data_IF_091054331612
#
_entry.id   IF_091054331612
#
_cell.length_a   1.000
_cell.length_b   1.000
_cell.length_c   1.000
_cell.angle_alpha   90.00
_cell.angle_beta   90.00
_cell.angle_gamma   90.00
#
_symmetry.space_group_name_H-M   'P 1'
#
loop_
_entity.id
_entity.type
_entity.pdbx_description
1 polymer ?
#
# COMPACT_ATOMS: atom_id res chain seq x y z
N UNK A 1 -40.41 9.41 -21.16
CA UNK A 1 -41.27 8.16 -21.24
C UNK A 1 -40.99 7.46 -22.79
N UNK A 2 -40.67 6.56 -22.59
CA UNK A 2 -40.58 5.57 -21.83
C UNK A 2 -40.51 4.27 -21.12
N UNK A 3 -41.12 2.94 -21.18
CA UNK A 3 -41.16 2.08 -20.11
C UNK A 3 -39.83 0.91 -20.15
N UNK A 4 -38.86 0.81 -19.19
CA UNK A 4 -38.35 -0.34 -19.50
C UNK A 4 -38.82 -1.79 -18.81
N UNK A 5 -38.85 -2.78 -19.34
CA UNK A 5 -39.50 -3.77 -18.41
C UNK A 5 -38.20 -4.78 -18.11
N UNK A 6 -38.12 -5.63 -16.87
CA UNK A 6 -37.64 -5.96 -16.44
C UNK A 6 -38.31 -7.60 -16.23
N UNK A 7 -37.42 -8.71 -16.63
CA UNK A 7 -37.60 -9.91 -16.83
C UNK A 7 -37.54 -10.41 -15.25
N UNK A 8 -38.06 -11.85 -14.85
CA UNK A 8 -38.44 -12.59 -13.82
C UNK A 8 -37.47 -13.11 -13.09
N UNK A 9 -37.27 -13.13 -11.47
CA UNK A 9 -36.00 -14.31 -10.75
C UNK A 9 -36.20 -14.96 -10.94
N UNK A 10 -35.63 -16.28 -10.97
CA UNK A 10 -35.74 -17.83 -10.53
C UNK A 10 -35.79 -18.08 -8.96
N UNK A 11 -36.45 -18.92 -8.52
CA UNK A 11 -36.65 -19.37 -7.21
C UNK A 11 -35.56 -20.71 -6.37
N UNK A 12 -35.25 -20.48 -5.76
CA UNK A 12 -34.10 -21.60 -4.57
C UNK A 12 -34.94 -22.77 -5.07
N UNK A 13 -33.82 -23.82 -5.16
CA UNK A 13 -34.64 -25.56 -4.79
C UNK A 13 -33.99 -25.73 -3.91
N UNK A 14 -34.48 -26.04 -2.99
CA UNK A 14 -33.85 -27.01 -1.59
C UNK A 14 -33.07 -28.46 -2.34
N UNK A 15 -32.23 -28.31 -1.54
CA UNK A 15 -31.19 -29.64 -1.28
C UNK A 15 -31.55 -30.24 0.33
N UNK A 16 -31.60 -31.29 0.41
CA UNK A 16 -32.12 -32.36 1.47
C UNK A 16 -30.16 -32.49 2.14
N UNK A 17 -30.45 -32.99 3.64
CA UNK A 17 -29.21 -33.32 4.26
C UNK A 17 -29.30 -34.75 4.04
N UNK A 18 -27.84 -35.59 3.51
CA UNK A 18 -28.20 -37.05 4.65
C UNK A 18 -26.95 -37.08 5.78
N UNK A 19 -27.65 -37.47 6.39
CA UNK A 19 -26.60 -37.89 7.77
C UNK A 19 -25.78 -39.61 7.35
N UNK A 20 -24.42 -39.49 7.79
CA UNK A 20 -23.75 -40.95 7.86
C UNK A 20 -22.96 -41.19 8.78
N UNK A 21 -22.61 -42.00 9.94
CA UNK A 21 -22.59 -42.46 11.07
C UNK A 21 -20.85 -42.60 11.06
N UNK A 22 -20.51 -42.41 12.47
CA UNK A 22 -19.14 -42.52 13.27
C UNK A 22 -19.11 -43.76 13.32
N UNK A 23 -17.97 -44.32 12.95
CA UNK A 23 -17.12 -45.53 13.67
C UNK A 23 -15.77 -45.95 13.89
N UNK A 24 -15.98 -45.28 15.15
CA UNK A 24 -14.48 -45.81 15.90
C UNK A 24 -13.74 -46.82 16.07
N UNK A 25 -12.79 -46.92 15.93
CA UNK A 25 -11.53 -47.83 15.47
C UNK A 25 -10.73 -47.57 16.99
N UNK A 26 -10.51 -48.18 17.89
CA UNK A 26 -9.64 -48.16 18.93
C UNK A 26 -8.66 -48.95 18.42
N UNK A 27 -7.02 -49.03 18.11
CA UNK A 27 -5.78 -50.00 18.51
C UNK A 27 -5.09 -49.48 19.56
N UNK A 28 -4.73 -50.29 20.18
CA UNK A 28 -3.90 -50.29 21.53
C UNK A 28 -2.08 -50.39 20.72
N UNK A 29 -1.61 -49.83 20.80
CA UNK A 29 -0.34 -49.54 21.21
C UNK A 29 0.52 -50.21 22.21
N UNK A 30 1.61 -51.20 22.28
CA UNK A 30 2.65 -52.09 23.01
C UNK A 30 3.68 -50.80 23.74
N UNK A 31 3.78 -50.99 24.67
CA UNK A 31 5.19 -50.08 25.15
C UNK A 31 6.55 -50.99 25.11
N UNK A 32 7.31 -50.03 24.61
CA UNK A 32 8.78 -50.78 24.67
C UNK A 32 10.03 -49.55 25.41
N UNK A 33 10.68 -50.22 26.03
CA UNK A 33 11.64 -49.40 26.91
C UNK A 33 12.51 -48.69 26.44
N UNK A 34 13.19 -48.00 27.30
CA UNK A 34 14.04 -46.74 27.45
C UNK A 34 15.73 -47.39 27.01
N UNK A 35 16.49 -46.93 26.55
CA UNK A 35 17.86 -46.67 26.69
C UNK A 35 18.42 -45.30 26.62
N UNK A 36 19.18 -45.62 27.33
CA UNK A 36 19.51 -43.81 27.95
C UNK A 36 20.96 -43.83 27.11
N UNK A 37 20.59 -42.24 26.61
CA UNK A 37 21.86 -42.21 25.84
C UNK A 37 22.27 -40.51 26.35
N UNK A 38 23.51 -40.18 26.34
CA UNK A 38 23.53 -39.04 27.33
C UNK A 38 23.65 -37.57 26.60
N UNK A 39 22.98 -36.39 26.91
CA UNK A 39 22.58 -35.55 26.36
C UNK A 39 23.88 -35.04 25.98
N UNK A 40 23.74 -34.14 24.62
CA UNK A 40 24.24 -33.75 24.42
C UNK A 40 23.87 -31.76 24.67
N UNK A 41 24.25 -31.32 25.07
CA UNK A 41 24.09 -29.66 25.87
C UNK A 41 23.32 -28.89 24.55
N UNK A 42 21.84 -28.60 24.53
CA UNK A 42 21.63 -27.38 23.69
C UNK A 42 22.07 -26.55 24.51
N UNK A 43 22.53 -25.67 23.37
CA UNK A 43 22.56 -24.15 23.86
C UNK A 43 20.84 -24.06 24.20
N UNK A 44 20.71 -22.98 24.92
CA UNK A 44 19.52 -22.19 24.85
C UNK A 44 19.63 -21.34 24.33
N UNK A 45 19.17 -21.34 23.15
CA UNK A 45 18.93 -20.09 22.28
C UNK A 45 17.66 -19.59 23.11
N UNK A 46 18.01 -18.34 24.06
CA UNK A 46 16.46 -17.51 24.39
C UNK A 46 15.91 -17.19 23.39
N UNK A 47 14.99 -17.50 23.20
CA UNK A 47 13.71 -16.79 21.53
C UNK A 47 13.84 -15.32 21.78
N UNK A 48 14.78 -14.87 21.27
CA UNK A 48 15.08 -13.64 20.86
C UNK A 48 13.26 -12.93 20.94
N UNK A 49 13.12 -11.97 22.12
CA UNK A 49 12.19 -11.19 21.91
C UNK A 49 11.20 -10.58 20.81
N UNK A 50 10.38 -10.93 20.34
CA UNK A 50 9.82 -10.85 18.96
C UNK A 50 9.42 -9.59 18.75
N UNK A 51 9.94 -9.03 18.15
CA UNK A 51 10.39 -7.63 17.61
C UNK A 51 8.82 -7.21 17.25
N UNK A 52 8.22 -5.43 18.06
CA UNK A 52 7.25 -5.18 17.99
C UNK A 52 7.20 -3.52 17.46
N UNK A 53 5.85 -3.63 16.75
CA UNK A 53 5.96 -2.17 16.38
C UNK A 53 5.75 -1.26 17.76
N UNK A 54 6.42 0.04 17.66
CA UNK A 54 6.30 0.16 18.55
C UNK A 54 4.96 1.26 19.01
N UNK A 55 4.59 1.64 20.13
CA UNK A 55 2.87 2.14 20.75
C UNK A 55 3.11 3.48 19.62
N UNK A 56 4.00 3.94 19.92
CA UNK A 56 4.18 5.50 19.75
C UNK A 56 5.35 6.09 18.30
N UNK A 57 4.96 6.69 17.73
CA UNK A 57 6.23 7.59 16.63
C UNK A 57 6.64 8.78 16.92
N UNK A 58 7.66 8.64 16.50
CA UNK A 58 8.63 9.94 16.66
C UNK A 58 9.36 10.44 15.17
N UNK A 59 9.28 10.75 14.45
CA UNK A 59 9.98 11.06 13.08
C UNK A 59 10.91 12.21 12.99
N UNK A 60 11.54 11.90 12.12
CA UNK A 60 12.98 12.69 11.65
C UNK A 60 12.72 13.08 10.24
N UNK A 61 12.27 13.76 9.41
CA UNK A 61 12.23 14.18 8.21
C UNK A 61 13.34 15.20 7.57
N UNK A 62 13.97 14.76 6.57
CA UNK A 62 14.61 15.11 5.75
C UNK A 62 14.07 16.68 4.51
N UNK A 63 14.49 17.49 4.51
CA UNK A 63 13.73 18.52 3.21
C UNK A 63 13.26 17.61 1.95
N UNK A 64 12.65 18.04 1.08
CA UNK A 64 12.20 17.85 -0.28
C UNK A 64 13.40 17.22 -1.03
N UNK A 65 13.68 15.80 -0.92
CA UNK A 65 14.85 15.15 -1.76
C UNK A 65 13.95 14.93 -3.08
N UNK A 66 12.88 14.40 -3.77
CA UNK A 66 12.43 14.60 -5.08
C UNK A 66 11.63 15.40 -5.70
N UNK A 67 12.01 16.20 -6.54
CA UNK A 67 10.78 17.95 -7.22
C UNK A 67 10.96 17.25 -8.19
N UNK A 68 9.94 17.78 -9.09
CA UNK A 68 10.00 17.89 -10.24
C UNK A 68 10.86 18.48 -11.56
N UNK A 69 11.92 17.85 -12.31
CA UNK A 69 12.45 18.33 -12.78
C UNK A 69 12.38 19.51 -14.39
N UNK A 70 13.15 20.08 -14.23
CA UNK A 70 13.19 21.47 -15.10
C UNK A 70 13.78 20.62 -16.65
N UNK A 71 13.12 19.13 -16.92
CA UNK A 71 13.29 18.49 -17.95
C UNK A 71 12.97 19.09 -19.47
N UNK A 72 11.86 19.94 -19.43
CA UNK A 72 10.97 20.23 -20.54
C UNK A 72 9.86 19.67 -20.32
N UNK A 73 9.38 18.92 -19.40
CA UNK A 73 8.11 19.22 -18.73
C UNK A 73 7.65 20.09 -18.16
N UNK A 74 6.38 20.39 -18.43
CA UNK A 74 5.51 21.28 -17.97
C UNK A 74 5.08 20.72 -16.26
N UNK A 75 5.87 19.84 -15.70
CA UNK A 75 5.18 19.41 -14.42
C UNK A 75 5.72 20.08 -12.85
N UNK A 76 4.54 20.45 -12.18
CA UNK A 76 4.90 21.90 -10.90
C UNK A 76 4.91 20.51 -9.97
N UNK A 77 4.37 19.46 -9.96
CA UNK A 77 4.51 18.39 -8.84
C UNK A 77 5.14 16.91 -8.74
N UNK A 78 5.36 16.85 -7.97
CA UNK A 78 5.36 15.27 -7.43
C UNK A 78 5.12 14.41 -6.81
N UNK A 79 4.15 13.30 -6.63
CA UNK A 79 3.19 13.30 -5.39
C UNK A 79 2.74 11.41 -5.66
N UNK A 80 1.79 11.51 -4.24
CA UNK A 80 1.79 9.76 -4.30
C UNK A 80 2.97 8.53 -4.70
N UNK A 81 4.14 8.58 -3.75
CA UNK A 81 4.85 7.87 -4.80
C UNK A 81 4.88 6.18 -3.91
N UNK A 82 5.70 5.38 -4.68
CA UNK A 82 5.62 4.31 -4.42
C UNK A 82 7.29 3.49 -4.62
N UNK A 83 7.60 3.44 -3.32
CA UNK A 83 8.85 3.08 -3.43
C UNK A 83 9.85 1.50 -3.16
N UNK A 84 10.86 0.97 -3.79
CA UNK A 84 11.22 -0.23 -3.91
C UNK A 84 12.73 -0.35 -3.75
N UNK A 85 13.48 -1.47 -3.25
CA UNK A 85 14.85 -1.38 -3.64
C UNK A 85 15.03 -2.93 -4.21
N UNK A 86 15.33 -3.15 -5.73
CA UNK A 86 15.30 -4.37 -6.24
C UNK A 86 16.53 -5.10 -5.87
N UNK A 87 17.01 -6.13 -6.30
CA UNK A 87 17.52 -6.95 -6.07
C UNK A 87 19.07 -6.89 -6.22
N UNK A 88 19.57 -5.71 -7.12
CA UNK A 88 20.65 -5.12 -7.33
C UNK A 88 21.40 -4.27 -6.77
N UNK A 89 20.27 -3.59 -5.65
CA UNK A 89 20.02 -2.71 -4.24
C UNK A 89 19.68 -0.96 -5.21
N UNK A 90 19.74 -1.16 -6.58
CA UNK A 90 18.61 0.02 -6.86
C UNK A 90 17.26 0.60 -6.46
N UNK A 91 17.15 1.51 -6.11
CA UNK A 91 16.08 2.73 -5.38
C UNK A 91 14.83 2.73 -6.60
N UNK A 92 14.02 2.51 -6.95
CA UNK A 92 13.11 3.07 -8.06
C UNK A 92 11.87 3.78 -7.44
N UNK A 93 11.85 4.82 -7.74
CA UNK A 93 10.17 5.41 -6.76
C UNK A 93 9.79 5.55 -8.23
N UNK A 94 8.48 5.60 -8.15
CA UNK A 94 7.07 5.70 -8.94
C UNK A 94 6.39 6.88 -8.06
N UNK A 95 5.49 7.50 -9.27
CA UNK A 95 5.07 8.84 -8.53
C UNK A 95 4.46 9.80 -9.60
N UNK A 96 2.83 9.67 -8.92
CA UNK A 96 2.52 10.41 -9.64
C UNK A 96 2.96 12.34 -10.40
N UNK A 97 2.52 12.64 -11.36
CA UNK A 97 3.19 14.26 -11.66
C UNK A 97 1.54 15.04 -11.92
N UNK A 98 1.93 16.40 -11.98
CA UNK A 98 0.82 17.20 -12.19
C UNK A 98 1.48 18.18 -13.14
N UNK A 99 0.87 18.90 -14.22
CA UNK A 99 1.30 19.64 -14.74
C UNK A 99 0.88 20.99 -14.63
N UNK A 100 1.04 21.93 -15.77
CA UNK A 100 0.72 23.29 -15.64
C UNK A 100 -0.86 23.31 -15.67
N UNK A 101 -1.44 22.25 -16.53
CA UNK A 101 -3.14 22.15 -16.92
C UNK A 101 -4.00 21.48 -16.51
N UNK A 102 -3.21 20.80 -15.32
CA UNK A 102 -3.65 19.86 -14.20
C UNK A 102 -3.82 18.61 -14.47
N UNK A 103 -3.24 17.78 -15.73
CA UNK A 103 -3.55 16.57 -16.15
C UNK A 103 -2.86 15.87 -15.08
N UNK A 104 -2.55 14.50 -15.17
CA UNK A 104 -1.52 13.81 -14.17
C UNK A 104 -1.26 12.62 -14.85
N UNK A 105 -0.28 12.19 -14.62
CA UNK A 105 0.43 11.26 -15.27
C UNK A 105 1.41 10.62 -14.45
N UNK A 106 2.24 9.62 -14.64
CA UNK A 106 3.37 8.55 -14.10
C UNK A 106 4.74 9.31 -14.40
N UNK A 107 6.00 9.01 -13.59
CA UNK A 107 6.80 9.39 -13.94
C UNK A 107 7.35 8.17 -13.17
N UNK A 108 8.62 7.80 -13.39
CA UNK A 108 9.87 6.96 -12.83
C UNK A 108 11.57 7.68 -12.94
N UNK A 109 11.80 7.49 -11.37
CA UNK A 109 13.04 8.01 -10.79
C UNK A 109 13.78 6.48 -10.35
N UNK A 110 14.55 6.83 -10.77
CA UNK A 110 16.00 5.30 -10.07
C UNK A 110 17.31 5.76 -9.56
N UNK A 111 17.98 5.42 -8.46
CA UNK A 111 19.50 5.71 -8.01
C UNK A 111 19.96 4.62 -7.53
N UNK A 112 20.94 4.46 -6.99
CA UNK A 112 21.89 3.80 -6.32
C UNK A 112 21.80 4.43 -4.57
N UNK A 113 21.62 5.64 -4.13
CA UNK A 113 21.63 6.49 -3.02
C UNK A 113 20.90 7.30 -2.51
N UNK A 114 19.97 7.79 -1.76
CA UNK A 114 19.46 8.42 -1.58
C UNK A 114 19.91 10.10 -1.70
N UNK A 115 21.01 10.35 -1.40
CA UNK A 115 21.80 11.49 -1.44
C UNK A 115 21.59 12.05 -3.46
N UNK A 116 21.61 10.80 -4.06
CA UNK A 116 21.60 11.03 -5.50
C UNK A 116 19.86 11.46 -5.87
N UNK A 117 18.76 11.26 -5.42
CA UNK A 117 17.38 10.88 -5.35
C UNK A 117 17.10 12.40 -6.35
N UNK A 118 17.67 13.84 -5.72
CA UNK A 118 17.50 14.79 -6.52
C UNK A 118 17.62 15.09 -7.64
N UNK A 119 19.24 14.80 -7.87
CA UNK A 119 19.60 14.75 -9.39
C UNK A 119 19.56 13.52 -10.58
N UNK A 120 18.63 12.49 -9.29
CA UNK A 120 18.52 10.85 -10.87
C UNK A 120 17.50 11.54 -11.49
N UNK A 121 17.66 11.23 -13.08
CA UNK A 121 16.65 11.38 -14.36
C UNK A 121 15.16 11.14 -14.01
N UNK A 122 14.46 11.83 -14.02
CA UNK A 122 12.67 11.30 -14.23
C UNK A 122 12.33 10.82 -15.58
N UNK A 123 11.85 10.08 -15.62
CA UNK A 123 11.16 9.70 -16.83
C UNK A 123 9.89 9.36 -16.96
N UNK A 124 8.74 10.12 -17.71
CA UNK A 124 7.67 10.45 -17.63
C UNK A 124 7.10 9.03 -18.57
N UNK A 125 6.37 8.14 -17.87
CA UNK A 125 5.84 6.49 -18.03
C UNK A 125 4.82 7.27 -19.53
N UNK A 126 3.80 7.99 -19.47
CA UNK A 126 3.15 8.36 -20.64
C UNK A 126 3.76 8.34 -21.89
N UNK A 127 4.82 8.59 -21.92
CA UNK A 127 5.73 8.90 -22.94
C UNK A 127 7.02 8.26 -24.00
N UNK A 128 7.16 7.27 -22.73
CA UNK A 128 8.53 6.52 -22.78
C UNK A 128 7.82 5.24 -23.19
N UNK A 129 6.63 4.95 -22.15
CA UNK A 129 6.20 3.54 -22.72
C UNK A 129 4.98 2.96 -22.80
N UNK A 130 4.28 1.99 -22.88
CA UNK A 130 3.13 1.27 -23.60
C UNK A 130 1.94 1.48 -22.14
N UNK A 131 2.39 2.26 -21.39
CA UNK A 131 1.52 2.98 -20.61
C UNK A 131 0.27 3.66 -21.29
N UNK A 132 1.20 4.87 -21.86
CA UNK A 132 0.40 5.76 -22.74
C UNK A 132 -0.47 6.78 -22.07
N UNK A 133 -0.58 7.46 -22.61
CA UNK A 133 -1.44 9.00 -22.29
C UNK A 133 -2.59 8.56 -21.91
N UNK A 134 -3.18 9.93 -20.77
CA UNK A 134 -4.99 9.61 -20.27
C UNK A 134 -4.52 9.86 -18.54
N UNK A 135 -5.71 10.06 -17.78
CA UNK A 135 -6.00 10.01 -16.27
C UNK A 135 -4.41 8.81 -15.95
N UNK A 136 -3.77 8.80 -15.42
CA UNK A 136 -2.73 7.73 -14.69
C UNK A 136 -1.79 8.50 -13.06
N UNK A 137 -2.35 7.79 -11.50
CA UNK A 137 -2.15 8.12 -10.30
C UNK A 137 -2.20 7.31 -9.49
N UNK A 138 -1.40 7.90 -8.06
CA UNK A 138 -1.04 6.87 -7.01
C UNK A 138 -0.87 5.32 -7.55
N UNK A 139 0.34 5.35 -8.09
CA UNK A 139 1.37 4.19 -8.23
C UNK A 139 1.46 3.55 -7.26
N UNK A 140 1.79 2.03 -7.54
CA UNK A 140 2.30 0.98 -6.77
C UNK A 140 3.04 -0.40 -7.23
N UNK A 141 3.79 -0.12 -6.83
CA UNK A 141 5.05 -1.09 -7.61
C UNK A 141 5.45 -2.49 -6.83
N UNK A 142 5.33 -3.01 -7.17
CA UNK A 142 6.02 -4.74 -6.77
C UNK A 142 6.38 -5.61 -7.31
N UNK A 143 7.56 -6.38 -7.06
CA UNK A 143 8.19 -7.90 -7.85
C UNK A 143 6.84 -9.03 -6.98
N UNK A 144 6.07 -9.41 -8.37
CA UNK A 144 5.20 -10.63 -8.61
C UNK A 144 6.11 -12.09 -8.31
N UNK A 145 6.76 -12.48 -7.25
CA UNK A 145 7.54 -13.66 -7.47
C UNK A 145 7.10 -15.06 -8.17
N UNK A 146 5.52 -15.38 -7.83
CA UNK A 146 5.28 -16.44 -8.47
C UNK A 146 5.06 -16.55 -10.30
N UNK A 147 5.01 -15.19 -10.42
CA UNK A 147 4.86 -15.04 -12.05
C UNK A 147 6.30 -14.59 -12.57
N UNK A 148 7.86 -14.23 -11.60
CA UNK A 148 9.06 -13.58 -12.48
C UNK A 148 8.93 -12.48 -12.94
N UNK A 149 7.20 -11.61 -12.69
CA UNK A 149 7.03 -10.48 -12.79
C UNK A 149 7.15 -9.22 -12.60
N UNK A 150 7.29 -7.95 -12.77
CA UNK A 150 7.28 -6.58 -11.96
C UNK A 150 5.82 -6.01 -12.17
N UNK A 151 4.97 -5.56 -11.36
CA UNK A 151 3.86 -4.90 -11.27
C UNK A 151 3.60 -3.37 -10.82
N UNK A 152 3.18 -2.55 -11.70
CA UNK A 152 3.00 -0.92 -11.71
C UNK A 152 1.57 -0.81 -11.50
N UNK A 153 0.86 -1.32 -10.32
CA UNK A 153 -0.74 -0.83 -10.20
C UNK A 153 -0.57 0.73 -9.96
N UNK A 154 -1.97 1.28 -10.87
CA UNK A 154 -2.28 2.51 -10.40
C UNK A 154 -3.93 2.67 -10.80
N UNK A 155 -4.44 4.33 -11.26
CA UNK A 155 -5.61 4.17 -11.22
C UNK A 155 -5.87 4.94 -12.33
N UNK A 156 -6.82 4.66 -13.04
CA UNK A 156 -7.66 5.40 -14.89
C UNK A 156 -8.92 5.49 -14.67
N UNK A 157 -9.62 5.33 -13.06
CA UNK A 157 -10.90 4.82 -12.82
C UNK A 157 -11.16 3.79 -12.13
N UNK A 158 -10.88 3.01 -13.02
CA UNK A 158 -10.42 1.38 -12.59
C UNK A 158 -9.36 1.19 -11.98
N UNK A 159 -8.61 0.17 -11.04
CA UNK A 159 -7.52 -0.53 -10.51
C UNK A 159 -6.61 -0.88 -11.71
N UNK A 160 -5.81 -0.64 -12.39
CA UNK A 160 -5.24 -0.77 -13.63
C UNK A 160 -3.82 -1.46 -13.36
N UNK A 161 -3.63 -1.96 -13.78
CA UNK A 161 -1.99 -2.35 -13.36
C UNK A 161 -0.99 -2.54 -15.01
N UNK A 162 0.17 -2.78 -15.10
CA UNK A 162 1.12 -2.47 -16.46
C UNK A 162 2.22 -3.33 -16.02
N UNK A 163 2.80 -4.19 -16.28
CA UNK A 163 3.93 -5.29 -16.11
C UNK A 163 4.94 -5.09 -16.73
N UNK A 164 6.26 -5.64 -16.44
CA UNK A 164 7.86 -5.64 -16.85
C UNK A 164 8.74 -6.79 -16.09
N UNK A 165 9.67 -7.25 -17.13
CA UNK A 165 10.26 -8.02 -16.75
C UNK A 165 11.67 -7.19 -16.64
N UNK A 166 11.74 -5.98 -16.49
CA UNK A 166 13.28 -5.19 -16.20
C UNK A 166 12.03 -3.59 -16.12
N UNK A 167 12.63 -3.63 -14.32
CA UNK A 167 12.41 -2.21 -13.71
C UNK A 167 13.33 -0.97 -14.15
N UNK A 168 14.36 -1.38 -14.32
CA UNK A 168 15.71 -0.85 -14.71
C UNK A 168 15.05 0.13 -16.14
N UNK A 169 14.61 -0.56 -17.07
CA UNK A 169 14.25 -0.27 -18.88
C UNK A 169 12.63 0.25 -18.31
N UNK A 170 12.74 1.78 -18.07
CA UNK A 170 11.13 2.50 -18.07
C UNK A 170 10.79 1.89 -19.19
N UNK A 171 10.26 1.31 -20.46
CA UNK A 171 10.27 1.62 -21.34
C UNK A 171 9.55 0.54 -21.83
N UNK A 172 9.98 -0.99 -20.79
CA UNK A 172 9.45 -1.85 -21.22
C UNK A 172 7.84 -2.18 -20.42
N UNK A 173 7.67 -1.39 -19.97
CA UNK A 173 6.15 -1.55 -19.31
C UNK A 173 5.27 -1.52 -20.21
N UNK A 174 4.18 -2.82 -19.78
CA UNK A 174 3.18 -3.13 -21.30
C UNK A 174 2.20 -2.40 -20.88
N UNK A 175 1.08 -1.78 -22.06
CA UNK A 175 -0.07 -1.51 -21.59
C UNK A 175 -1.30 -1.64 -20.57
N UNK A 176 -1.89 -0.92 -20.13
CA UNK A 176 -2.53 -0.98 -19.22
C UNK A 176 -3.85 -2.34 -19.17
N UNK A 177 -3.88 -2.97 -18.33
CA UNK A 177 -4.72 -4.12 -18.27
C UNK A 177 -5.54 -3.87 -17.12
N UNK A 178 -7.37 -3.73 -16.69
CA UNK A 178 -7.66 -3.83 -15.43
C UNK A 178 -7.44 -4.82 -14.76
N UNK A 179 -7.60 -5.27 -13.29
CA UNK A 179 -8.20 -6.04 -11.97
C UNK A 179 -9.50 -6.65 -12.28
N UNK A 180 -10.26 -5.81 -12.41
CA UNK A 180 -11.70 -6.01 -12.54
C UNK A 180 -12.03 -5.13 -13.75
N UNK A 181 -13.77 -5.53 -14.29
CA UNK A 181 -14.19 -5.28 -15.88
C UNK A 181 -15.00 -3.63 -15.05
N UNK A 182 -15.29 -3.67 -13.68
CA UNK A 182 -16.61 -2.85 -13.50
C UNK A 182 -15.65 -2.94 -11.60
N UNK A 183 -16.37 -1.53 -11.45
CA UNK A 183 -16.46 -1.11 -10.08
C UNK A 183 -17.44 -1.86 -8.96
N UNK A 184 -16.90 -2.82 -8.13
CA UNK A 184 -17.87 -3.41 -6.92
C UNK A 184 -19.34 -2.61 -6.29
N UNK A 185 -20.22 -3.48 -6.21
CA UNK A 185 -21.68 -2.88 -6.01
C UNK A 185 -21.64 -2.14 -4.94
N UNK A 186 -20.91 -2.97 -3.98
CA UNK A 186 -20.13 -2.34 -2.58
C UNK A 186 -19.91 -1.05 -2.45
N UNK A 187 -19.20 -1.03 -2.96
CA UNK A 187 -18.65 0.57 -3.90
C UNK A 187 -19.79 1.92 -4.16
N UNK A 188 -20.31 1.40 -5.27
CA UNK A 188 -20.81 1.89 -5.82
C UNK A 188 -21.91 2.13 -5.36
N UNK A 189 -22.62 1.47 -3.85
CA UNK A 189 -23.56 1.96 -3.04
C UNK A 189 -23.35 2.93 -1.63
N UNK A 190 -21.49 2.88 -1.65
CA UNK A 190 -21.15 3.75 -0.52
C UNK A 190 -20.12 4.43 -1.08
N UNK A 191 -19.55 5.14 -2.00
CA UNK A 191 -18.71 6.21 -2.61
C UNK A 191 -19.44 7.47 -2.35
N UNK A 192 -20.82 7.50 -2.37
CA UNK A 192 -21.36 8.94 -2.36
C UNK A 192 -20.99 9.90 -3.40
N UNK A 193 -20.48 10.81 -2.97
CA UNK A 193 -19.94 11.99 -3.83
C UNK A 193 -18.24 12.09 -4.15
N UNK A 194 -17.53 11.09 -3.51
CA UNK A 194 -16.28 10.49 -3.39
C UNK A 194 -15.50 9.47 -4.80
N UNK A 195 -14.45 9.51 -4.77
CA UNK A 195 -13.82 8.76 -5.64
C UNK A 195 -13.26 7.36 -5.49
N UNK A 196 -13.52 6.22 -6.00
CA UNK A 196 -12.37 4.86 -5.67
C UNK A 196 -11.24 4.80 -6.39
N UNK A 197 -10.31 4.79 -5.40
CA UNK A 197 -9.16 5.26 -5.62
C UNK A 197 -7.94 4.47 -4.72
N UNK A 198 -6.44 4.73 -5.18
CA UNK A 198 -5.41 4.26 -4.54
C UNK A 198 -5.11 3.12 -4.09
N UNK A 199 -5.32 2.61 -5.31
CA UNK A 199 -4.98 0.68 -5.01
C UNK A 199 -4.01 0.36 -4.90
N UNK A 200 -3.78 -0.54 -3.71
CA UNK A 200 -2.84 -1.08 -3.33
C UNK A 200 -2.76 -2.23 -2.80
N UNK A 201 -1.97 -3.68 -3.36
CA UNK A 201 -2.07 -4.71 -3.83
C UNK A 201 -1.09 -5.33 -2.32
N UNK A 202 -1.37 -6.33 -1.58
CA UNK A 202 -0.29 -7.42 -0.83
C UNK A 202 -0.83 -8.87 -0.77
N UNK A 203 0.33 -9.75 -0.90
CA UNK A 203 -0.17 -10.97 -0.88
C UNK A 203 0.24 -11.76 0.46
N UNK A 204 -0.35 -12.66 0.74
CA UNK A 204 0.05 -13.74 1.97
C UNK A 204 0.31 -15.04 0.88
N UNK A 205 0.48 -15.93 1.81
CA UNK A 205 1.30 -17.22 1.38
C UNK A 205 -0.10 -17.81 0.29
N UNK A 206 -1.10 -17.51 0.46
CA UNK A 206 -2.41 -18.32 -0.59
C UNK A 206 -3.17 -16.89 -1.30
N UNK A 207 -3.13 -15.84 -0.72
CA UNK A 207 -4.40 -15.05 -1.20
C UNK A 207 -3.83 -13.31 -1.64
N UNK A 208 -3.90 -13.25 -2.50
CA UNK A 208 -3.54 -11.85 -2.70
C UNK A 208 -4.73 -10.40 -3.03
N UNK A 209 -4.72 -9.51 -2.05
CA UNK A 209 -5.87 -8.68 -1.70
C UNK A 209 -5.54 -6.93 -2.15
N UNK A 210 -6.75 -7.03 -2.46
CA UNK A 210 -6.23 -4.92 -3.53
C UNK A 210 -7.14 -4.17 -2.21
N UNK A 211 -6.61 -3.44 -2.28
CA UNK A 211 -7.00 -2.19 -0.56
C UNK A 211 -7.49 -1.53 -1.80
N UNK A 212 -8.15 -0.17 -1.19
CA UNK A 212 -8.72 1.14 -1.62
C UNK A 212 -9.40 1.92 -1.03
N UNK A 213 -9.41 3.22 -1.13
CA UNK A 213 -10.10 4.35 -1.07
C UNK A 213 -11.67 4.42 -1.65
N UNK A 214 -12.06 5.17 -0.70
CA UNK A 214 -13.30 6.19 -1.89
C UNK A 214 -13.79 7.55 -1.31
N UNK A 215 -12.77 8.52 -0.99
CA UNK A 215 -12.62 9.39 -0.19
C UNK A 215 -13.84 10.10 0.93
N UNK A 216 -14.99 9.00 0.80
CA UNK A 216 -16.02 8.92 1.89
C UNK A 216 -15.94 8.21 2.91
N UNK A 217 -15.04 7.75 3.60
CA UNK A 217 -14.32 7.33 5.15
C UNK A 217 -14.72 5.54 4.76
N UNK A 218 -14.55 5.02 3.83
CA UNK A 218 -14.35 3.49 3.46
C UNK A 218 -12.92 3.30 3.27
N UNK A 219 -12.56 1.89 3.82
CA UNK A 219 -11.43 0.64 3.03
C UNK A 219 -11.84 -0.26 2.63
N UNK A 220 -11.92 0.20 1.71
CA UNK A 220 -12.50 -1.71 0.64
C UNK A 220 -11.39 -2.62 0.49
N UNK A 221 -11.25 -4.12 0.62
CA UNK A 221 -10.45 -5.07 0.45
C UNK A 221 -11.29 -5.52 -0.50
N UNK A 222 -10.80 -6.15 -1.85
CA UNK A 222 -11.14 -7.52 -2.45
C UNK A 222 -9.76 -8.19 -2.84
N UNK A 223 -10.44 -9.38 -2.89
CA UNK A 223 -9.44 -10.70 -2.51
C UNK A 223 -9.52 -12.24 -4.09
N UNK A 224 -8.29 -12.18 -3.91
CA UNK A 224 -8.05 -13.13 -5.16
C UNK A 224 -6.74 -14.38 -4.87
N UNK A 225 -6.94 -15.85 -5.19
CA UNK A 225 -5.94 -16.70 -4.97
C UNK A 225 -4.67 -16.11 -5.35
N UNK A 226 -3.32 -16.15 -4.48
CA UNK A 226 -2.44 -16.08 -5.31
C UNK A 226 -2.08 -16.95 -7.19
N UNK A 227 -2.35 -17.85 -7.33
CA UNK A 227 -2.98 -18.30 -8.11
C UNK A 227 -3.06 -17.94 -9.56
N UNK A 228 -4.32 -17.32 -8.97
CA UNK A 228 -4.84 -16.50 -9.94
C UNK A 228 -4.96 -15.33 -10.47
N UNK A 229 -3.85 -14.74 -9.35
CA UNK A 229 -3.64 -13.12 -9.69
C UNK A 229 -2.85 -13.04 -10.67
N UNK A 230 -3.09 -12.10 -11.49
CA UNK A 230 -3.84 -10.50 -11.56
C UNK A 230 -5.36 -10.71 -11.46
N UNK A 231 -5.97 -12.12 -12.49
CA UNK A 231 -7.14 -12.23 -12.58
C UNK A 231 -8.36 -12.36 -11.15
N UNK A 232 -9.37 -12.54 -11.06
CA UNK A 232 -9.92 -13.05 -10.35
C UNK A 232 -10.35 -12.24 -9.22
N UNK A 233 -9.91 -11.34 -8.86
CA UNK A 233 -10.21 -10.00 -7.58
C UNK A 233 -11.81 -10.36 -7.28
N UNK A 234 -12.67 -10.36 -6.33
CA UNK A 234 -13.81 -10.41 -6.16
C UNK A 234 -14.34 -10.50 -4.76
N UNK A 235 -15.15 -10.68 -3.84
CA UNK A 235 -15.62 -10.45 -2.39
C UNK A 235 -14.94 -9.48 -1.71
N UNK A 236 -15.11 -7.94 -2.80
CA UNK A 236 -15.21 -7.15 -1.68
C UNK A 236 -15.74 -6.50 -0.60
N UNK A 237 -15.18 -5.91 0.27
CA UNK A 237 -15.90 -5.65 1.72
C UNK A 237 -14.95 -4.80 2.38
N UNK A 238 -16.18 -3.71 3.25
CA UNK A 238 -15.59 -2.72 3.91
C UNK A 238 -14.91 -3.15 4.96
N UNK A 239 -13.49 -3.08 4.96
CA UNK A 239 -12.78 -3.41 6.35
C UNK A 239 -12.34 -2.62 7.64
N UNK A 240 -12.36 -1.44 6.93
CA UNK A 240 -12.90 -0.18 8.18
C UNK A 240 -14.11 0.70 7.73
N UNK A 241 -14.48 1.91 8.75
CA UNK A 241 -15.25 2.96 8.02
C UNK A 241 -15.44 3.54 9.51
N UNK A 242 -15.13 4.99 9.05
CA UNK A 242 -15.18 5.91 9.54
C UNK A 242 -15.39 7.23 9.08
N UNK A 243 -15.71 8.79 9.60
CA UNK A 243 -15.93 9.61 9.00
C UNK A 243 -15.26 10.01 7.92
N UNK A 244 -15.64 10.74 6.59
CA UNK A 244 -14.48 11.09 5.49
C UNK A 244 -13.19 11.46 5.79
N UNK A 245 -13.35 12.19 7.00
CA UNK A 245 -12.03 13.01 7.05
C UNK A 245 -10.73 12.51 8.08
N UNK A 246 -11.55 10.70 8.81
CA UNK A 246 -10.69 10.34 9.11
C UNK A 246 -10.35 8.63 8.39
N UNK A 247 -11.02 8.37 7.72
CA UNK A 247 -10.54 7.58 6.65
C UNK A 247 -10.47 8.14 5.18
N UNK A 248 -9.51 8.85 4.82
CA UNK A 248 -9.66 9.77 3.56
C UNK A 248 -9.11 9.18 2.48
N UNK A 249 -7.74 9.18 2.54
CA UNK A 249 -7.25 8.08 0.92
C UNK A 249 -6.33 7.58 1.05
N UNK A 250 -5.14 7.25 0.30
CA UNK A 250 -3.49 7.27 0.12
C UNK A 250 -2.98 6.28 1.24
N UNK A 251 -3.61 4.82 1.70
CA UNK A 251 -3.66 3.89 2.22
C UNK A 251 -2.83 2.65 1.97
N UNK A 252 -1.59 2.23 3.08
CA UNK A 252 -0.75 0.92 2.33
C UNK A 252 -1.04 -0.08 3.54
N UNK A 253 -0.46 -1.07 3.34
CA UNK A 253 -0.51 -2.67 4.25
C UNK A 253 0.59 -3.34 3.81
N UNK A 254 1.29 -3.61 5.48
CA UNK A 254 2.61 -4.31 5.09
C UNK A 254 2.61 -5.41 6.05
N UNK A 255 3.47 -6.37 5.99
CA UNK A 255 3.48 -7.50 6.66
C UNK A 255 5.29 -7.20 7.66
N UNK A 256 4.45 -6.76 9.17
CA UNK A 256 5.61 -6.59 10.05
C UNK A 256 6.94 -8.06 10.34
N UNK A 257 8.08 -7.76 9.70
CA UNK A 257 8.60 -8.83 9.97
C UNK A 257 8.80 -9.59 11.23
N UNK A 258 8.85 -11.20 11.29
CA UNK A 258 8.93 -11.96 12.44
C UNK A 258 7.89 -11.71 13.29
N UNK A 259 6.57 -11.05 13.14
CA UNK A 259 5.59 -10.97 14.25
C UNK A 259 4.20 -11.64 13.71
N UNK A 260 4.45 -11.76 13.03
CA UNK A 260 2.64 -12.43 12.29
C UNK A 260 1.63 -11.54 12.48
N UNK A 261 2.62 -10.13 12.35
CA UNK A 261 1.42 -8.77 12.09
C UNK A 261 1.35 -8.30 11.15
N UNK A 262 0.33 -7.76 10.77
CA UNK A 262 0.30 -6.76 9.82
C UNK A 262 -0.23 -4.88 9.99
N UNK A 263 0.65 -4.53 9.55
CA UNK A 263 0.72 -2.59 9.78
C UNK A 263 -0.31 -2.41 8.60
N UNK A 264 -1.72 -1.60 8.68
CA UNK A 264 -2.09 -0.89 7.92
C UNK A 264 -2.03 0.63 7.98
N UNK A 265 -1.64 1.34 7.25
CA UNK A 265 -1.80 3.17 7.73
C UNK A 265 -2.55 3.55 6.63
N UNK A 266 -3.06 4.50 7.42
CA UNK A 266 -4.47 5.35 6.27
C UNK A 266 -4.18 6.82 6.44
N UNK A 267 -4.54 8.12 5.25
CA UNK A 267 -4.65 9.02 5.44
C UNK A 267 -5.64 9.79 6.38
N UNK A 268 -5.21 10.91 6.57
CA UNK A 268 -6.57 11.60 7.50
C UNK A 268 -6.54 12.74 6.76
N UNK A 269 -7.57 13.85 7.47
CA UNK A 269 -7.30 15.14 7.23
C UNK A 269 -7.71 15.57 8.72
N UNK A 270 -6.52 16.16 9.25
CA UNK A 270 -6.91 16.86 10.56
C UNK A 270 -7.87 18.05 10.89
N UNK A 271 -8.26 18.33 12.59
CA UNK A 271 -9.21 19.60 12.51
C UNK A 271 -8.56 20.87 12.03
N UNK A 272 -6.89 20.69 11.73
CA UNK A 272 -6.51 22.10 11.05
C UNK A 272 -6.35 22.07 9.40
N UNK A 273 -7.26 20.84 8.87
CA UNK A 273 -7.21 20.79 7.41
C UNK A 273 -5.85 20.26 6.35
N UNK A 274 -4.51 19.50 7.70
CA UNK A 274 -3.65 19.32 7.26
C UNK A 274 -3.92 17.34 7.42
N UNK A 275 -3.00 17.03 6.24
CA UNK A 275 -2.89 15.62 6.39
C UNK A 275 -1.79 15.14 7.11
N UNK A 276 -2.37 13.95 7.39
CA UNK A 276 -1.90 12.91 8.30
C UNK A 276 -2.15 11.12 8.42
N UNK A 277 -0.99 10.31 8.98
CA UNK A 277 -1.63 9.26 9.05
C UNK A 277 -1.89 8.37 9.96
N UNK A 278 -3.19 7.77 10.29
CA UNK A 278 -3.30 6.97 11.23
C UNK A 278 -2.82 5.35 10.72
N UNK A 279 -3.00 4.66 11.95
CA UNK A 279 -1.95 3.50 11.53
C UNK A 279 -3.06 2.25 12.80
N UNK A 280 -3.64 0.98 11.94
CA UNK A 280 -4.21 -0.29 12.68
C UNK A 280 -2.76 -1.45 12.54
N UNK A 281 -3.48 -2.38 13.04
CA UNK A 281 -2.91 -3.70 13.49
C UNK A 281 -3.62 -4.67 13.11
N UNK A 282 -3.46 -5.66 12.46
CA UNK A 282 -4.50 -7.30 12.56
C UNK A 282 -3.45 -8.35 12.31
N UNK A 283 -3.38 -9.39 12.81
CA UNK A 283 -2.85 -10.78 12.68
C UNK A 283 -3.17 -11.68 11.21
N UNK A 284 -4.38 -11.32 10.37
CA UNK A 284 -4.37 -11.76 8.83
C UNK A 284 -5.12 -10.64 8.33
N UNK A 285 -4.68 -10.90 6.44
CA UNK A 285 -5.09 -9.46 5.67
C UNK A 285 -6.57 -9.88 5.55
N UNK A 286 -7.20 -11.06 6.18
CA UNK A 286 -8.88 -10.90 6.28
C UNK A 286 -9.33 -10.71 7.35
N UNK A 287 -8.91 -10.11 8.31
CA UNK A 287 -9.00 -9.85 9.77
C UNK A 287 -9.46 -8.92 10.27
N UNK A 288 -9.70 -8.50 11.29
CA UNK A 288 -10.28 -7.19 11.85
C UNK A 288 -8.90 -5.91 12.40
N UNK A 289 -9.21 -5.32 11.74
CA UNK A 289 -7.96 -4.04 11.81
C UNK A 289 -8.62 -3.04 13.09
N UNK A 290 -7.42 -3.33 14.25
CA UNK A 290 -7.38 -2.26 15.79
C UNK A 290 -6.17 -1.56 15.42
N UNK A 291 -6.64 -0.53 16.20
CA UNK A 291 -6.43 0.92 16.19
C UNK A 291 -5.17 1.11 17.00
N UNK A 292 -4.09 1.60 16.34
CA UNK A 292 -2.00 1.41 17.06
C UNK A 292 -2.10 3.24 17.71
N UNK A 293 -1.77 3.57 16.43
CA UNK A 293 -1.48 4.94 16.35
C UNK A 293 -2.57 5.80 15.27
N UNK A 294 -3.51 5.87 15.79
CA UNK A 294 -4.96 6.45 15.22
C UNK A 294 -5.68 7.70 15.10
N UNK A 295 -4.78 8.74 16.34
CA UNK A 295 -5.32 9.74 16.58
C UNK A 295 -4.47 11.00 16.41
N UNK A 296 -5.02 12.43 16.33
CA UNK A 296 -4.16 13.49 16.02
C UNK A 296 -3.28 13.93 17.54
N UNK A 297 -3.83 13.42 18.37
CA UNK A 297 -2.74 13.27 19.75
C UNK A 297 -1.71 12.38 20.00
N UNK A 298 -1.75 11.28 19.12
CA UNK A 298 -1.05 10.28 19.27
C UNK A 298 -1.29 9.36 17.14
N UNK A 299 -0.42 10.38 16.63
CA UNK A 299 -0.58 10.36 15.16
C UNK A 299 0.61 8.87 15.02
N UNK A 300 0.43 8.09 13.53
CA UNK A 300 1.48 7.44 13.07
C UNK A 300 2.31 8.15 12.42
N UNK A 301 1.82 9.01 11.87
CA UNK A 301 2.90 10.03 11.20
C UNK A 301 1.88 11.43 10.83
N UNK A 302 2.28 12.78 11.73
CA UNK A 302 1.64 13.78 11.48
C UNK A 302 3.04 15.36 12.10
N UNK A 303 2.64 16.19 11.26
CA UNK A 303 3.24 17.60 11.93
C UNK A 303 3.82 17.54 13.15
N UNK A 304 2.86 17.20 14.14
CA UNK A 304 3.50 17.32 15.58
C UNK A 304 4.12 16.49 15.90
N UNK A 305 4.30 15.28 15.21
CA UNK A 305 5.53 13.81 16.14
C UNK A 305 6.95 14.10 14.82
N UNK A 306 6.77 14.72 13.70
CA UNK A 306 8.23 15.05 12.64
C UNK A 306 8.60 16.34 13.04
N UNK A 307 9.92 16.06 13.37
CA UNK A 307 10.97 16.85 13.49
C UNK A 307 11.75 17.19 11.97
N UNK A 308 12.03 18.32 11.35
CA UNK A 308 12.45 18.43 10.39
C UNK A 308 13.89 18.67 10.57
N UNK A 309 15.04 18.75 9.49
CA UNK A 309 16.38 18.85 9.23
C UNK A 309 16.49 20.39 9.20
N UNK A 310 17.55 20.76 9.16
CA UNK A 310 17.54 22.36 9.55
C UNK A 310 16.48 23.35 10.22
N UNK A 311 15.43 22.12 11.70
CA UNK A 311 14.90 23.11 12.19
C UNK A 311 13.56 23.62 11.94
N UNK A 312 13.49 24.15 10.91
CA UNK A 312 12.45 24.71 10.23
C UNK A 312 11.73 23.66 9.23
N UNK A 313 9.94 23.72 9.83
CA UNK A 313 9.35 22.19 8.84
C UNK A 313 8.56 23.19 7.25
N UNK A 314 9.48 22.76 6.00
CA UNK A 314 9.19 22.92 5.43
C UNK A 314 7.52 22.40 4.55
N UNK A 315 7.18 21.48 5.52
CA UNK A 315 5.45 20.91 5.01
C UNK A 315 5.03 20.98 6.32
N UNK A 316 3.48 20.83 6.45
CA UNK A 316 2.56 20.66 7.90
C UNK A 316 1.45 19.50 7.20
N UNK A 317 2.29 19.02 5.86
CA UNK A 317 0.76 17.64 5.79
C UNK A 317 2.31 16.50 5.63
N UNK A 318 1.49 15.25 6.35
CA UNK A 318 2.43 14.31 6.20
C UNK A 318 1.38 13.60 5.29
N UNK A 319 1.39 13.58 3.50
CA UNK A 319 0.39 13.14 3.09
C UNK A 319 1.16 11.79 2.19
N UNK A 320 0.06 10.89 1.55
CA UNK A 320 0.32 9.82 0.99
C UNK A 320 1.94 9.67 0.36
N UNK A 321 2.31 8.74 0.82
CA UNK A 321 3.35 7.96 1.39
C UNK A 321 3.73 6.71 1.20
N UNK A 322 4.35 5.75 1.19
CA UNK A 322 4.99 4.05 1.20
C UNK A 322 6.35 3.91 2.38
N UNK A 323 5.77 3.32 3.03
CA UNK A 323 7.05 2.38 3.86
C UNK A 323 7.65 2.03 3.02
N UNK A 324 8.84 2.29 3.16
CA UNK A 324 10.55 1.22 2.90
C UNK A 324 10.02 -0.12 3.14
N UNK A 325 10.34 -0.92 2.05
CA UNK A 325 10.42 -2.17 2.60
C UNK A 325 11.66 -2.95 2.63
N UNK A 326 11.72 -4.12 3.06
CA UNK A 326 12.95 -5.19 3.47
C UNK A 326 13.44 -5.37 1.85
N UNK A 327 12.04 -5.83 0.92
CA UNK A 327 12.52 -6.62 -0.56
C UNK A 327 11.41 -6.21 -1.07
N UNK A 328 11.51 -6.19 -2.70
CA UNK A 328 10.34 -5.59 -3.77
C UNK A 328 9.00 -6.30 -3.68
N UNK A 329 8.82 -7.87 -3.20
CA UNK A 329 8.14 -8.80 -3.58
C UNK A 329 6.84 -8.08 -2.75
N UNK A 330 5.71 -8.89 -3.46
CA UNK A 330 4.19 -8.75 -3.43
C UNK A 330 3.67 -8.93 -1.71
N UNK A 331 5.12 -9.22 -0.96
CA UNK A 331 4.88 -9.41 1.00
C UNK A 331 4.70 -8.34 1.55
N UNK A 332 5.04 -7.69 0.82
CA UNK A 332 5.21 -5.89 1.42
C UNK A 332 5.74 -6.26 2.41
N UNK A 333 6.61 -6.82 3.07
CA UNK A 333 7.66 -7.15 4.37
C UNK A 333 8.17 -5.72 4.04
N UNK A 334 7.73 -4.89 5.88
CA UNK A 334 8.84 -3.96 6.31
C UNK A 334 9.85 -4.77 7.83
N UNK A 335 10.77 -4.19 8.11
CA UNK A 335 11.62 -4.22 9.38
C UNK A 335 11.24 -3.44 10.25
N UNK A 336 10.22 -3.61 11.67
CA UNK A 336 10.31 -3.09 12.57
C UNK A 336 10.91 -2.22 13.59
N UNK A 337 12.13 -2.32 13.02
CA UNK A 337 13.41 -1.65 13.63
C UNK A 337 13.71 -0.49 12.90
N UNK A 338 13.90 -0.72 11.52
CA UNK A 338 13.85 0.68 10.52
C UNK A 338 13.43 1.21 9.41
N UNK A 339 11.91 1.46 10.68
CA UNK A 339 10.59 2.59 9.55
C UNK A 339 10.65 3.41 9.17
N UNK A 340 10.71 3.59 7.67
CA UNK A 340 11.35 5.24 6.99
C UNK A 340 9.71 5.22 6.13
N UNK A 341 9.27 6.20 6.09
CA UNK A 341 8.33 6.75 5.08
C UNK A 341 9.10 7.93 4.31
N UNK A 342 8.92 7.17 3.10
CA UNK A 342 9.07 8.36 1.92
C UNK A 342 7.20 8.75 1.51
N UNK A 343 7.08 10.18 1.43
CA UNK A 343 5.57 11.21 1.83
C UNK A 343 6.33 11.84 0.73
N UNK A 344 4.84 12.18 0.54
CA UNK A 344 4.38 14.02 0.05
C UNK A 344 4.03 14.78 1.28
N UNK A 345 4.40 16.30 0.85
CA UNK A 345 4.27 17.41 1.35
C UNK A 345 4.58 18.40 0.56
N UNK A 346 4.00 19.55 1.32
CA UNK A 346 4.13 20.97 0.10
C UNK A 346 4.29 22.17 1.24
N UNK A 347 4.64 23.43 0.14
CA UNK A 347 4.87 24.37 1.22
C UNK A 347 3.38 25.17 2.24
N UNK A 348 3.41 25.23 3.40
CA UNK A 348 1.92 25.30 4.03
C UNK A 348 1.66 26.46 3.15
N UNK A 349 2.39 27.58 2.96
CA UNK A 349 1.79 29.18 2.21
C UNK A 349 0.96 28.47 0.69
N UNK A 350 1.43 27.51 -0.01
CA UNK A 350 0.74 27.04 -1.05
C UNK A 350 -0.74 26.88 -1.35
N UNK A 351 -1.35 27.37 -2.41
CA UNK A 351 -2.55 27.85 -2.56
C UNK A 351 -2.85 27.56 -3.94
N UNK A 352 -3.86 27.53 -4.51
CA UNK A 352 -4.70 27.35 -5.90
C UNK A 352 -5.57 26.11 -6.12
N UNK A 353 -5.65 25.73 -7.32
CA UNK A 353 -5.85 24.54 -8.13
C UNK A 353 -5.12 23.32 -7.24
N UNK A 354 -6.25 22.29 -6.64
CA UNK A 354 -5.75 21.18 -6.00
C UNK A 354 -5.01 20.05 -7.29
N UNK A 355 -5.26 20.68 -8.40
CA UNK A 355 -4.42 19.24 -9.63
C UNK A 355 -3.48 20.34 -9.51
N UNK A 356 -3.13 21.73 -9.17
CA UNK A 356 -1.43 22.05 -9.48
C UNK A 356 -0.59 22.46 -8.36
N UNK A 357 -1.39 21.92 -7.27
CA UNK A 357 -0.49 22.03 -5.68
C UNK A 357 1.30 21.53 -5.77
N UNK A 358 1.74 22.70 -5.50
CA UNK A 358 3.53 21.87 -5.74
C UNK A 358 3.87 21.03 -4.55
N UNK A 359 3.75 19.82 -4.96
CA UNK A 359 3.89 18.66 -4.20
C UNK A 359 5.06 18.08 -4.29
N UNK A 360 5.80 17.86 -3.09
CA UNK A 360 6.97 17.09 -3.31
C UNK A 360 7.07 16.15 -2.18
N UNK A 361 8.43 15.30 -2.94
CA UNK A 361 8.81 14.00 -1.89
C UNK A 361 9.96 14.35 -0.77
N UNK A 362 9.76 13.64 0.58
CA UNK A 362 10.64 13.61 1.63
C UNK A 362 10.69 12.30 2.09
N UNK A 363 11.67 11.97 2.83
CA UNK A 363 12.10 10.59 3.82
C UNK A 363 12.30 11.05 5.15
N UNK A 364 10.96 10.58 5.79
CA UNK A 364 10.98 9.95 7.03
C UNK A 364 11.57 8.96 7.35
N UNK A 365 12.45 9.37 8.86
CA UNK A 365 12.87 8.16 9.57
C UNK A 365 12.09 8.40 10.80
N UNK A 366 11.38 6.96 11.25
CA UNK A 366 10.78 6.78 12.52
C UNK A 366 12.15 6.50 13.66
N UNK A 367 12.11 7.74 14.55
CA UNK A 367 13.22 7.74 15.85
C UNK A 367 12.98 6.69 17.08
N UNK A 368 11.70 6.51 16.81
CA UNK A 368 10.99 5.56 18.47
C UNK A 368 11.77 4.06 18.39
N UNK A 369 12.80 3.85 19.01
CA UNK A 369 13.28 2.10 18.84
C UNK A 369 12.36 1.32 19.11
N UNK A 370 11.75 -0.03 18.81
CA UNK A 370 11.28 -0.68 18.91
C UNK A 370 11.95 -2.09 19.20
N UNK A 371 13.32 -1.49 18.58
CA UNK A 371 14.53 -2.50 19.36
C UNK A 371 16.01 -2.37 19.67
#
# INVERSE_FOLDING_TARGET
>A
MPLSKHPPRPRPIRAAAVLLGLVLALFAVPAESSSLHPSASASDHEPSAAQKLPETFQWSSTGPLISPHQDGSDSVAVKDPSVLQDQDGTWHVFMTTADTSGDWSLAHTSFDDWSQAADAPQTHLETASAIGTGYRAAPHAFYFAPKDEWYLVYQTGLPSFSTTTDPDDPTSWSAPRNFMDSVPDIVEENIGDGYWLDFYVICDDTDCYLFSADDNGHVYRSETTVAEFPEGFGNTRIVLSDTKNNLFEGGAVYRVEDTGTYLLIWEAIGSDGRRWYRSFTSQSLDGQWQPLADTESHPFARSNNVSFEGGDAWTRDISHGELIRTGPDQTMTLDPCRIQLLYQGMDPAAGGDYSQLPWRLALATNTTSAC
#
